data_IF_798660091816
#
_entry.id   IF_798660091816
#
_cell.length_a   1.000
_cell.length_b   1.000
_cell.length_c   1.000
_cell.angle_alpha   90.00
_cell.angle_beta   90.00
_cell.angle_gamma   90.00
#
_symmetry.space_group_name_H-M   'P 1'
#
loop_
_entity.id
_entity.type
_entity.pdbx_description
1 polymer ?
#
# COMPACT_ATOMS: atom_id res chain seq x y z
N UNK A 1 -9.88 19.42 1.13
CA UNK A 1 -9.82 19.16 -0.16
C UNK A 1 -10.72 18.10 -0.74
N UNK A 2 -10.41 18.24 -2.04
CA UNK A 2 -10.82 17.19 -2.82
C UNK A 2 -9.73 16.04 -3.57
N UNK A 3 -9.95 14.97 -3.37
CA UNK A 3 -8.80 13.84 -4.04
C UNK A 3 -8.86 14.21 -5.61
N UNK A 4 -7.86 14.04 -6.15
CA UNK A 4 -7.82 13.64 -7.80
C UNK A 4 -7.16 12.13 -7.57
N UNK A 5 -8.19 11.01 -8.11
CA UNK A 5 -6.79 9.90 -8.18
C UNK A 5 -6.66 10.18 -9.55
N UNK A 6 -5.16 9.54 -9.69
CA UNK A 6 -4.33 9.43 -11.57
C UNK A 6 -4.89 8.00 -11.41
N UNK A 7 -5.17 7.90 -12.82
CA UNK A 7 -5.05 6.46 -12.94
C UNK A 7 -3.90 5.71 -13.69
N UNK A 8 -3.55 4.70 -12.90
CA UNK A 8 -2.54 3.83 -13.20
C UNK A 8 -2.38 2.35 -13.74
N UNK A 9 -3.79 2.27 -14.02
CA UNK A 9 -3.64 0.85 -14.63
C UNK A 9 -3.17 0.86 -16.12
N UNK A 10 -2.68 -0.16 -16.35
CA UNK A 10 -2.98 -1.54 -16.16
C UNK A 10 -1.42 -2.25 -14.83
N UNK A 11 -0.70 -1.24 -15.22
CA UNK A 11 0.28 -2.24 -14.31
C UNK A 11 1.02 -1.10 -13.01
N UNK A 12 0.05 -0.30 -12.83
CA UNK A 12 0.03 0.51 -11.56
C UNK A 12 0.93 1.49 -11.28
N UNK A 13 2.03 1.84 -12.33
CA UNK A 13 3.43 2.74 -12.41
C UNK A 13 2.64 4.46 -12.16
N UNK A 14 3.71 4.86 -12.18
CA UNK A 14 3.65 6.56 -11.84
C UNK A 14 4.25 7.08 -13.08
N UNK A 15 3.30 7.56 -13.54
CA UNK A 15 3.40 8.87 -14.79
C UNK A 15 3.80 9.99 -14.55
N UNK A 16 4.97 10.05 -14.29
CA UNK A 16 5.44 11.36 -13.79
C UNK A 16 4.96 12.84 -14.60
N UNK A 17 4.54 12.71 -16.10
CA UNK A 17 4.26 13.52 -16.99
C UNK A 17 2.71 13.59 -16.44
N UNK A 18 2.00 12.46 -16.60
CA UNK A 18 0.35 12.57 -15.90
C UNK A 18 0.33 13.38 -14.78
N UNK A 19 1.24 13.04 -13.49
CA UNK A 19 1.11 14.11 -12.50
C UNK A 19 1.58 15.20 -12.51
N UNK A 20 2.60 15.72 -13.48
CA UNK A 20 3.00 17.20 -14.04
C UNK A 20 1.28 17.80 -14.17
N UNK A 21 0.92 17.05 -15.17
CA UNK A 21 -0.59 17.59 -16.15
C UNK A 21 -1.54 17.83 -14.94
N UNK A 22 -1.50 17.42 -13.98
CA UNK A 22 -2.48 17.42 -12.72
C UNK A 22 -2.57 17.91 -12.06
N UNK A 23 -1.62 18.89 -11.93
CA UNK A 23 -0.73 19.92 -10.81
C UNK A 23 -1.65 21.25 -11.60
N UNK A 24 -2.31 22.15 -10.82
CA UNK A 24 -2.68 23.17 -10.70
C UNK A 24 -2.60 24.46 -9.85
N UNK A 25 -3.33 25.53 -9.78
CA UNK A 25 -3.30 26.46 -8.52
C UNK A 25 -3.79 26.08 -7.32
N UNK A 26 -4.78 25.35 -7.58
CA UNK A 26 -5.47 24.13 -6.39
C UNK A 26 -4.83 23.13 -5.71
N UNK A 27 -3.84 22.47 -6.34
CA UNK A 27 -3.21 21.28 -5.95
C UNK A 27 -2.47 21.69 -4.40
N UNK A 28 -2.25 21.42 -3.28
CA UNK A 28 -1.64 21.74 -2.15
C UNK A 28 -1.04 20.36 -1.58
N UNK A 29 -0.92 19.71 -1.82
CA UNK A 29 -0.34 18.00 -1.86
C UNK A 29 -0.48 16.85 -2.58
N UNK A 30 0.68 15.70 -2.52
CA UNK A 30 0.41 14.69 -3.54
C UNK A 30 0.98 13.71 -2.39
N UNK A 31 -0.34 12.64 -2.35
CA UNK A 31 0.35 11.49 -1.62
C UNK A 31 0.50 10.44 -2.41
N UNK A 32 1.94 9.73 -2.11
CA UNK A 32 2.16 8.55 -2.04
C UNK A 32 2.12 7.70 -1.24
N UNK A 33 1.76 6.45 -1.54
CA UNK A 33 1.59 5.41 -0.73
C UNK A 33 2.83 4.02 -1.45
N UNK A 34 3.38 3.78 -0.95
CA UNK A 34 4.68 2.95 -1.64
C UNK A 34 5.35 2.18 -0.79
N UNK A 35 5.33 0.64 -0.49
CA UNK A 35 4.60 -0.30 -1.22
C UNK A 35 2.69 -0.23 -1.37
N UNK A 36 2.27 -0.11 -2.32
CA UNK A 36 1.16 0.68 -2.34
C UNK A 36 -0.15 -0.89 -1.44
N UNK A 37 -1.19 -0.01 -1.00
CA UNK A 37 -2.32 -0.87 -1.01
C UNK A 37 -3.18 -0.64 -1.93
N UNK A 38 -3.79 -0.89 -2.55
CA UNK A 38 -4.09 -2.73 -2.70
C UNK A 38 -3.26 -3.50 -3.54
N UNK A 39 -2.31 -2.81 -4.65
CA UNK A 39 -1.76 -3.40 -5.51
C UNK A 39 -0.47 -3.98 -5.23
N UNK A 40 0.30 -3.65 -4.31
CA UNK A 40 1.33 -4.14 -3.81
C UNK A 40 2.62 -3.71 -4.93
N UNK A 41 2.56 -2.86 -5.78
CA UNK A 41 3.16 -2.44 -6.36
C UNK A 41 4.77 -1.57 -5.61
N UNK A 42 5.83 -1.66 -5.60
CA UNK A 42 6.43 -0.68 -5.44
C UNK A 42 7.18 0.37 -6.24
N UNK A 43 6.95 1.70 -6.05
CA UNK A 43 7.43 3.29 -6.70
C UNK A 43 9.15 2.64 -7.18
N UNK A 44 9.58 2.58 -8.11
CA UNK A 44 10.72 3.36 -9.02
C UNK A 44 11.54 4.04 -8.03
N UNK A 45 12.83 4.17 -7.87
CA UNK A 45 13.75 5.28 -7.76
C UNK A 45 13.46 6.10 -8.49
N UNK A 46 13.56 5.87 -9.69
CA UNK A 46 12.94 7.18 -10.69
C UNK A 46 11.75 7.73 -10.44
N UNK A 47 10.41 7.09 -10.35
CA UNK A 47 9.86 7.50 -9.65
C UNK A 47 9.39 8.13 -8.83
N UNK A 48 10.15 8.14 -7.81
CA UNK A 48 10.05 8.43 -6.21
C UNK A 48 10.96 9.41 -6.18
N UNK A 49 11.95 9.99 -6.94
CA UNK A 49 12.74 11.22 -7.41
C UNK A 49 11.87 12.15 -8.38
N UNK A 50 11.76 11.63 -9.53
CA UNK A 50 10.44 12.48 -10.27
C UNK A 50 9.35 13.34 -9.05
N UNK A 51 8.40 12.32 -8.71
CA UNK A 51 7.69 12.28 -7.81
C UNK A 51 7.98 14.07 -6.54
N UNK A 52 9.36 14.20 -6.28
CA UNK A 52 10.23 14.71 -5.20
C UNK A 52 10.56 15.89 -5.98
N UNK A 53 10.94 15.74 -6.96
CA UNK A 53 11.54 16.84 -7.81
C UNK A 53 10.36 17.97 -8.36
N UNK A 54 9.38 16.77 -8.72
CA UNK A 54 7.99 18.03 -9.44
C UNK A 54 7.71 18.88 -8.10
N UNK A 55 7.10 17.82 -6.90
CA UNK A 55 6.80 18.99 -5.64
C UNK A 55 7.89 20.02 -5.29
N UNK A 56 8.85 19.75 -5.60
CA UNK A 56 9.90 20.69 -5.54
C UNK A 56 9.71 22.16 -6.34
N UNK A 57 9.81 21.55 -7.34
CA UNK A 57 9.59 22.75 -8.57
C UNK A 57 7.97 23.66 -8.43
N UNK A 58 6.91 22.80 -7.80
CA UNK A 58 5.65 22.91 -7.76
C UNK A 58 5.18 23.97 -6.35
N UNK A 59 6.28 23.56 -5.50
CA UNK A 59 6.02 23.87 -4.00
C UNK A 59 4.86 23.50 -3.15
N UNK A 60 4.48 22.15 -3.59
CA UNK A 60 3.48 21.17 -3.33
C UNK A 60 4.35 20.72 -2.08
N UNK A 61 3.21 19.94 -0.71
CA UNK A 61 3.89 19.41 -0.19
C UNK A 61 3.94 17.95 -0.56
N UNK A 62 4.87 17.11 -0.42
CA UNK A 62 4.96 15.38 -0.95
C UNK A 62 4.69 14.64 0.52
N UNK A 63 3.67 13.89 0.66
CA UNK A 63 3.18 12.85 1.71
C UNK A 63 3.56 11.80 1.25
N UNK A 64 4.67 11.04 2.05
CA UNK A 64 4.79 9.78 1.99
C UNK A 64 4.08 8.79 2.29
N UNK A 65 3.13 7.55 2.24
CA UNK A 65 2.90 6.64 3.71
C UNK A 65 3.86 5.61 3.19
N UNK A 66 4.84 5.39 3.91
CA UNK A 66 5.18 3.86 3.97
C UNK A 66 5.17 2.87 4.96
N UNK A 67 4.26 2.97 5.35
CA UNK A 67 4.15 1.83 6.48
C UNK A 67 3.84 0.39 5.93
N UNK A 68 4.27 -0.34 4.85
CA UNK A 68 4.70 -1.23 4.01
C UNK A 68 6.21 -1.17 3.75
N UNK A 69 7.06 -0.36 4.25
CA UNK A 69 8.53 -0.21 3.90
C UNK A 69 9.32 -1.47 3.80
N UNK A 70 9.21 -1.90 5.02
CA UNK A 70 9.44 -3.16 5.15
C UNK A 70 9.58 -4.68 4.91
N UNK A 71 7.88 -4.21 4.28
CA UNK A 71 7.82 -5.30 3.10
C UNK A 71 8.26 -5.03 1.43
N UNK A 72 9.36 -4.40 1.67
CA UNK A 72 9.75 -4.49 -0.28
C UNK A 72 10.83 -5.75 -0.21
N UNK A 73 10.52 -6.37 -1.52
CA UNK A 73 10.97 -7.86 -1.70
C UNK A 73 12.13 -7.42 -2.84
N UNK A 74 12.25 -5.96 -3.29
CA UNK A 74 13.29 -5.66 -3.98
C UNK A 74 14.79 -5.30 -3.31
N UNK A 75 15.81 -5.30 -3.70
CA UNK A 75 16.84 -5.27 -2.98
C UNK A 75 16.75 -3.23 -2.17
N UNK A 76 16.61 -2.77 -2.50
CA UNK A 76 16.31 -1.30 -2.30
C UNK A 76 14.98 -0.91 -2.74
N UNK A 77 14.81 -0.20 -1.22
CA UNK A 77 13.79 0.37 -1.12
C UNK A 77 13.86 2.23 -1.40
N UNK A 78 13.06 3.22 -1.91
CA UNK A 78 13.31 4.28 -2.01
C UNK A 78 12.16 5.36 -1.58
N UNK A 79 13.02 6.31 -0.88
CA UNK A 79 11.99 7.04 0.13
C UNK A 79 12.12 8.77 -0.97
N UNK A 80 10.75 9.19 -1.16
CA UNK A 80 11.07 10.69 -1.17
C UNK A 80 12.03 11.64 -0.74
N UNK A 81 11.88 11.54 0.94
CA UNK A 81 12.80 12.04 2.04
C UNK A 81 14.07 12.19 1.25
N UNK A 82 14.66 11.08 0.74
CA UNK A 82 16.35 11.20 0.11
C UNK A 82 15.91 12.31 -1.19
N UNK A 83 15.55 13.16 -1.23
CA UNK A 83 15.58 13.76 -2.98
C UNK A 83 14.56 15.21 -1.92
N UNK A 84 14.20 15.58 -0.98
CA UNK A 84 13.21 16.58 -0.77
C UNK A 84 12.82 16.34 0.69
N UNK A 85 13.97 17.41 1.28
CA UNK A 85 13.43 17.65 2.91
C UNK A 85 12.41 18.15 3.20
N UNK A 86 11.50 18.50 2.39
CA UNK A 86 9.75 19.20 2.94
C UNK A 86 9.06 17.66 2.23
N UNK A 87 9.62 16.28 2.13
CA UNK A 87 8.46 15.55 2.46
C UNK A 87 7.98 14.73 3.34
N UNK A 88 7.09 14.76 3.85
CA UNK A 88 6.55 14.35 5.23
C UNK A 88 6.08 12.50 5.23
N UNK A 89 6.95 12.14 5.62
CA UNK A 89 6.69 10.74 5.92
C UNK A 89 6.06 9.81 7.10
N UNK A 90 5.00 8.73 6.40
CA UNK A 90 4.28 8.48 7.71
C UNK A 90 4.90 7.02 7.70
N UNK A 91 4.87 6.41 8.96
CA UNK A 91 5.52 5.11 9.08
C UNK A 91 4.69 4.35 10.53
N UNK A 92 4.99 3.45 10.57
CA UNK A 92 5.06 2.89 11.53
C UNK A 92 4.81 0.98 12.05
N UNK A 93 4.65 0.71 13.07
CA UNK A 93 4.51 -0.73 13.65
C UNK A 93 3.52 -1.05 13.56
N UNK A 94 2.42 -0.85 13.13
CA UNK A 94 1.30 -1.77 12.67
C UNK A 94 0.92 -2.83 11.69
N UNK A 95 2.12 -2.76 10.59
CA UNK A 95 2.16 -3.80 9.87
C UNK A 95 3.46 -4.96 10.19
N UNK A 96 4.55 -4.11 10.02
CA UNK A 96 5.87 -4.98 9.93
C UNK A 96 6.10 -5.33 11.25
N UNK A 97 5.47 -4.97 12.49
CA UNK A 97 5.96 -5.73 13.42
C UNK A 97 4.61 -6.60 14.13
N UNK A 98 3.55 -6.53 13.41
CA UNK A 98 2.49 -7.16 13.96
C UNK A 98 1.28 -6.59 15.18
N UNK A 99 1.57 -5.11 14.83
CA UNK A 99 1.07 -4.30 16.50
C UNK A 99 0.09 -3.40 15.82
N UNK A 100 -0.64 -4.40 14.84
CA UNK A 100 -1.81 -3.16 14.76
C UNK A 100 -2.85 -2.64 16.27
N UNK A 101 -3.37 -3.53 17.01
CA UNK A 101 -3.83 -3.02 18.13
C UNK A 101 -3.33 -2.40 19.20
N UNK A 102 -2.12 -1.88 18.64
CA UNK A 102 -0.70 -1.37 19.85
C UNK A 102 -0.97 0.22 19.55
N UNK A 103 -1.74 0.68 18.11
CA UNK A 103 -1.81 2.18 17.70
C UNK A 103 -0.74 2.94 17.81
N UNK A 104 0.50 2.82 17.68
CA UNK A 104 1.42 3.18 17.64
C UNK A 104 2.38 3.51 16.18
N UNK A 105 2.77 4.61 15.55
CA UNK A 105 2.77 4.88 14.29
C UNK A 105 3.51 6.84 14.72
N UNK A 106 4.77 6.48 13.54
CA UNK A 106 5.43 8.07 13.79
C UNK A 106 5.31 8.89 12.44
N UNK A 107 5.26 10.31 12.22
CA UNK A 107 5.97 11.13 10.99
C UNK A 107 6.61 11.72 11.58
N UNK A 108 7.40 11.86 10.23
CA UNK A 108 8.85 12.86 10.00
C UNK A 108 8.51 13.40 8.84
N UNK A 109 9.32 14.97 8.95
CA UNK A 109 9.16 16.33 8.22
C UNK A 109 9.53 17.52 8.48
N UNK A 110 9.24 18.46 7.81
CA UNK A 110 9.88 20.00 8.13
C UNK A 110 9.20 19.83 9.55
N UNK A 111 10.11 20.90 10.06
CA UNK A 111 9.97 20.86 11.63
C UNK A 111 8.82 22.16 12.16
N UNK A 112 8.20 23.15 10.95
CA UNK A 112 6.93 23.64 11.12
C UNK A 112 5.80 23.03 11.09
N UNK A 113 5.42 21.82 10.07
CA UNK A 113 4.47 20.98 10.05
C UNK A 113 4.65 19.99 11.30
N UNK A 114 5.20 19.07 11.75
CA UNK A 114 5.33 18.32 13.24
C UNK A 114 4.99 19.65 14.10
N UNK A 115 5.36 20.57 14.79
CA UNK A 115 5.17 21.14 15.47
C UNK A 115 3.98 21.39 15.39
N UNK A 116 3.13 21.80 14.63
CA UNK A 116 1.75 22.28 13.97
C UNK A 116 0.85 20.86 14.18
N UNK A 117 1.50 19.24 13.52
CA UNK A 117 0.59 18.14 14.12
C UNK A 117 0.77 18.28 15.68
N UNK A 118 1.79 18.45 16.66
CA UNK A 118 1.87 18.22 18.22
C UNK A 118 0.79 19.04 18.54
N UNK A 119 0.45 19.95 18.08
CA UNK A 119 -0.04 21.05 18.75
C UNK A 119 -1.59 20.48 18.90
N UNK A 120 -2.21 19.78 17.23
CA UNK A 120 -3.06 19.35 17.25
C UNK A 120 -3.61 17.85 17.48
N UNK A 121 -2.41 16.91 18.33
CA UNK A 121 -2.61 15.70 18.85
C UNK A 121 -2.59 16.18 20.41
N UNK A 122 -2.28 17.37 20.67
CA UNK A 122 -2.47 16.97 22.39
C UNK A 122 -3.79 17.44 22.57
N UNK A 123 -4.64 17.85 21.72
CA UNK A 123 -6.03 18.38 21.72
C UNK A 123 -7.07 17.67 20.86
N UNK A 124 -6.38 16.45 20.36
CA UNK A 124 -6.93 15.02 20.27
C UNK A 124 -6.59 13.56 21.47
N UNK A 125 -5.84 13.06 21.33
CA UNK A 125 -5.59 12.10 22.03
C UNK A 125 -4.38 12.15 22.83
N UNK A 126 -3.35 13.17 22.81
CA UNK A 126 -2.41 13.57 23.61
C UNK A 126 -1.37 12.94 23.07
N UNK A 127 -0.91 11.49 23.12
CA UNK A 127 -0.06 10.57 22.81
C UNK A 127 -0.44 9.62 23.18
N UNK A 128 0.76 8.53 22.15
CA UNK A 128 0.55 7.03 21.77
C UNK A 128 0.56 6.82 23.25
N UNK A 129 -0.12 5.48 23.68
CA UNK A 129 -0.43 5.12 24.80
C UNK A 129 1.76 4.79 25.46
N UNK A 130 1.94 5.20 26.42
CA UNK A 130 3.05 4.64 27.01
C UNK A 130 3.47 3.04 26.98
N UNK A 131 2.87 2.03 27.44
CA UNK A 131 3.56 1.37 26.79
C UNK A 131 3.94 0.48 25.38
N UNK A 132 3.23 1.47 24.71
CA UNK A 132 3.39 1.09 23.46
C UNK A 132 5.02 1.69 23.09
N UNK A 133 5.13 2.59 22.97
CA UNK A 133 6.05 3.50 22.80
C UNK A 133 7.74 2.93 23.71
N UNK A 134 7.16 2.38 24.79
CA UNK A 134 8.78 1.20 24.96
C UNK A 134 8.83 -0.02 24.11
N UNK A 135 7.60 -0.65 23.85
CA UNK A 135 7.26 -1.64 22.62
C UNK A 135 8.02 -1.11 21.45
N UNK A 136 7.61 0.19 21.27
CA UNK A 136 8.16 0.88 19.80
C UNK A 136 10.03 0.72 19.88
N UNK A 137 10.33 1.12 20.49
CA UNK A 137 11.78 1.12 20.98
C UNK A 137 12.40 -0.36 20.86
N UNK A 138 11.56 -1.31 21.48
CA UNK A 138 12.04 -2.70 20.95
C UNK A 138 11.83 -3.26 19.59
N UNK A 139 11.03 -2.77 19.10
CA UNK A 139 10.52 -2.97 17.83
C UNK A 139 11.64 -2.23 16.73
N UNK A 140 11.81 -1.69 17.21
CA UNK A 140 13.10 -1.15 16.40
C UNK A 140 14.04 -1.88 16.44
N UNK A 141 14.55 -2.88 17.23
CA UNK A 141 15.98 -3.34 17.28
C UNK A 141 15.69 -4.85 16.90
N UNK A 142 14.44 -5.19 16.35
CA UNK A 142 14.10 -6.16 16.24
C UNK A 142 14.22 -7.08 14.54
N UNK A 143 14.73 -7.78 14.16
CA UNK A 143 14.91 -8.41 13.04
C UNK A 143 13.71 -8.86 12.36
N UNK A 144 13.64 -8.30 11.11
CA UNK A 144 12.40 -8.74 10.22
C UNK A 144 12.52 -9.37 9.13
N UNK A 145 14.14 -9.99 9.10
CA UNK A 145 14.27 -10.33 7.16
C UNK A 145 13.17 -11.55 7.81
N UNK A 146 13.40 -13.17 8.53
CA UNK A 146 12.47 -14.41 8.41
C UNK A 146 11.18 -13.52 7.89
N UNK A 147 10.43 -13.28 8.72
CA UNK A 147 8.79 -12.38 8.14
C UNK A 147 8.82 -11.64 6.86
N UNK A 148 10.30 -11.22 6.60
CA UNK A 148 9.88 -10.48 4.88
C UNK A 148 9.98 -11.56 4.27
N UNK A 149 10.84 -13.00 4.24
CA UNK A 149 10.91 -14.20 3.08
C UNK A 149 9.95 -14.82 3.13
N UNK A 150 9.47 -14.63 4.52
CA UNK A 150 7.50 -15.80 4.72
C UNK A 150 7.16 -15.25 3.68
N UNK A 151 6.61 -13.49 3.77
CA UNK A 151 5.52 -13.21 3.25
C UNK A 151 6.12 -12.81 1.74
N UNK A 152 7.58 -13.12 0.88
CA UNK A 152 7.97 -13.03 -0.05
C UNK A 152 7.36 -14.76 -0.63
N UNK A 153 7.39 -15.58 0.02
CA UNK A 153 7.05 -17.00 -0.16
C UNK A 153 5.34 -17.17 -0.55
N UNK A 154 5.08 -16.33 0.46
CA UNK A 154 3.39 -16.58 0.74
C UNK A 154 2.88 -15.28 -0.85
N UNK A 155 3.58 -14.38 -1.48
CA UNK A 155 3.58 -13.62 -2.80
C UNK A 155 3.84 -14.65 -3.80
N UNK A 156 4.89 -15.17 -3.79
CA UNK A 156 5.13 -16.34 -4.65
C UNK A 156 3.73 -16.87 -4.79
N UNK A 157 3.60 -17.70 -3.88
CA UNK A 157 2.56 -18.66 -3.83
C UNK A 157 1.36 -18.60 -4.72
N UNK A 158 0.39 -17.71 -4.13
CA UNK A 158 -0.46 -16.77 -4.25
C UNK A 158 -0.35 -16.34 -6.25
N UNK A 159 0.98 -15.45 -6.37
CA UNK A 159 0.61 -14.93 -7.66
C UNK A 159 1.13 -16.22 -8.97
N UNK A 160 1.72 -16.95 -8.25
CA UNK A 160 1.55 -18.32 -9.33
C UNK A 160 0.31 -19.24 -9.62
N UNK A 161 -0.24 -19.40 -8.29
CA UNK A 161 -1.62 -19.96 -8.24
C UNK A 161 -2.41 -19.37 -9.44
N UNK A 162 -2.50 -18.10 -9.31
CA UNK A 162 -3.27 -17.31 -9.98
C UNK A 162 -2.84 -16.61 -11.44
N UNK A 163 -1.74 -16.83 -11.73
CA UNK A 163 -1.77 -16.57 -12.94
C UNK A 163 -2.11 -16.69 -14.28
N UNK A 164 -2.14 -18.05 -14.32
CA UNK A 164 -2.60 -18.69 -15.56
C UNK A 164 -3.87 -18.36 -15.53
N UNK A 165 -4.98 -17.73 -15.15
CA UNK A 165 -6.35 -17.95 -15.15
C UNK A 165 -6.81 -16.00 -14.79
N UNK A 166 -5.91 -15.16 -14.38
CA UNK A 166 -5.90 -13.84 -13.72
C UNK A 166 -5.21 -13.39 -14.44
N UNK A 167 -5.36 -12.20 -14.82
CA UNK A 167 -4.61 -10.82 -15.06
C UNK A 167 -3.98 -10.26 -14.13
N UNK A 168 -2.81 -10.37 -13.60
CA UNK A 168 -2.23 -9.66 -12.52
C UNK A 168 -0.61 -9.26 -12.69
N UNK A 169 -0.68 -7.99 -11.56
CA UNK A 169 1.06 -7.51 -11.91
C UNK A 169 1.35 -8.31 -10.21
N UNK A 170 2.66 -8.84 -10.75
CA UNK A 170 3.57 -9.32 -9.43
C UNK A 170 3.33 -8.12 -8.75
N UNK A 171 3.20 -8.58 -7.28
CA UNK A 171 2.91 -7.79 -6.11
C UNK A 171 5.19 -7.62 -5.42
N UNK A 172 5.50 -6.29 -5.72
CA UNK A 172 6.79 -6.37 -5.34
C UNK A 172 7.21 -5.87 -3.77
N UNK A 173 6.08 -5.96 -3.42
CA UNK A 173 5.99 -5.28 -1.61
C UNK A 173 4.23 -5.48 -1.13
N UNK A 174 4.39 -4.64 0.54
CA UNK A 174 3.34 -5.14 1.01
C UNK A 174 2.41 -7.04 1.10
N UNK A 175 1.02 -6.78 1.21
CA UNK A 175 0.91 -8.20 1.52
C UNK A 175 -0.33 -8.28 0.81
N UNK A 176 -0.49 -7.34 -0.01
CA UNK A 176 -1.85 -7.65 -1.35
C UNK A 176 -1.32 -8.07 -2.56
N UNK A 177 -2.39 -8.51 -3.21
CA UNK A 177 -2.72 -9.08 -4.89
C UNK A 177 -3.59 -8.38 -5.26
N UNK A 178 -3.36 -7.21 -6.30
CA UNK A 178 -4.36 -6.71 -6.70
C UNK A 178 -5.27 -7.40 -8.29
N UNK A 179 -5.61 -8.79 -8.72
CA UNK A 179 -5.91 -9.22 -9.71
C UNK A 179 -7.30 -8.61 -10.51
N UNK A 180 -6.92 -8.54 -11.42
CA UNK A 180 -8.45 -8.33 -12.41
C UNK A 180 -9.34 -9.38 -12.39
N UNK A 181 -10.63 -8.70 -12.38
CA UNK A 181 -11.84 -10.16 -12.33
C UNK A 181 -11.84 -10.61 -13.60
N UNK A 182 -11.83 -12.06 -13.86
CA UNK A 182 -11.75 -12.65 -14.71
C UNK A 182 -13.07 -12.85 -15.76
N UNK A 183 -14.31 -12.30 -15.14
CA UNK A 183 -15.40 -11.79 -15.26
C UNK A 183 -16.20 -10.72 -14.53
N UNK A 184 -17.11 -10.13 -15.45
CA UNK A 184 -18.15 -8.58 -14.79
C UNK A 184 -17.41 -8.14 -14.33
N UNK A 185 -18.13 -7.99 -13.17
CA UNK A 185 -17.20 -6.49 -12.41
C UNK A 185 -16.30 -6.94 -11.04
N UNK A 186 -15.56 -6.16 -10.78
CA UNK A 186 -14.95 -6.49 -9.22
C UNK A 186 -15.85 -6.93 -8.44
N UNK A 187 -17.18 -6.11 -8.10
CA UNK A 187 -17.65 -6.32 -7.41
C UNK A 187 -19.07 -7.44 -7.16
N UNK A 188 -19.02 -7.81 -8.50
CA UNK A 188 -19.82 -8.93 -9.05
C UNK A 188 -19.05 -10.35 -8.39
N UNK A 189 -17.81 -10.12 -8.92
CA UNK A 189 -16.88 -11.34 -8.65
C UNK A 189 -16.45 -11.76 -7.02
N UNK A 190 -16.74 -10.67 -6.10
CA UNK A 190 -15.87 -10.28 -5.14
C UNK A 190 -17.37 -11.23 -4.39
N UNK A 191 -18.43 -10.44 -4.50
CA UNK A 191 -19.67 -10.94 -4.54
C UNK A 191 -20.25 -12.27 -4.30
N UNK A 192 -19.56 -12.69 -5.82
CA UNK A 192 -19.79 -14.87 -5.69
C UNK A 192 -18.72 -15.21 -4.91
N UNK A 193 -17.45 -14.79 -5.14
CA UNK A 193 -16.24 -15.26 -3.67
C UNK A 193 -16.65 -15.39 -2.13
N UNK A 194 -17.76 -14.12 -1.88
CA UNK A 194 -17.78 -14.42 -0.33
C UNK A 194 -19.01 -15.52 -0.78
N UNK A 195 -20.14 -15.61 -1.41
CA UNK A 195 -20.94 -16.92 -1.78
C UNK A 195 -20.52 -17.95 -0.83
N UNK A 196 -19.06 -18.38 -1.43
CA UNK A 196 -18.06 -19.12 -1.81
C UNK A 196 -16.98 -19.59 -0.40
N UNK A 197 -17.30 -18.61 0.61
CA UNK A 197 -16.57 -18.34 2.04
C UNK A 197 -14.87 -17.66 1.33
N UNK A 198 -14.95 -17.01 0.97
CA UNK A 198 -13.79 -15.89 0.37
C UNK A 198 -13.84 -14.79 0.39
N UNK A 199 -13.72 -14.02 2.01
CA UNK A 199 -13.70 -12.70 2.14
C UNK A 199 -12.37 -12.32 1.35
N UNK A 200 -12.73 -11.40 0.09
CA UNK A 200 -11.85 -10.14 -0.63
C UNK A 200 -12.59 -9.28 -0.91
N UNK A 201 -11.72 -8.19 -1.24
CA UNK A 201 -12.42 -6.73 -1.84
C UNK A 201 -12.28 -6.32 -2.95
N UNK A 202 -13.81 -5.78 -3.11
CA UNK A 202 -13.51 -5.22 -4.60
C UNK A 202 -13.08 -3.89 -4.65
N UNK A 203 -12.30 -3.54 -5.90
CA UNK A 203 -11.47 -2.18 -6.84
C UNK A 203 -12.12 -0.72 -6.32
N UNK A 204 -13.47 -1.20 -6.37
CA UNK A 204 -13.69 0.10 -6.30
C UNK A 204 -14.37 0.92 -4.99
N UNK A 205 -13.81 0.06 -4.18
CA UNK A 205 -13.17 0.96 -2.73
C UNK A 205 -12.08 1.64 -2.75
N UNK A 206 -10.79 1.28 -3.43
CA UNK A 206 -9.82 1.57 -3.97
C UNK A 206 -9.41 3.19 -4.86
N UNK A 207 -10.48 3.05 -5.98
CA UNK A 207 -10.47 3.33 -6.98
C UNK A 207 -11.93 3.86 -8.13
N UNK A 208 -11.80 4.72 -9.14
CA UNK A 208 -13.00 4.37 -9.50
C UNK A 208 -13.60 3.36 -10.65
N UNK A 209 -12.63 2.51 -10.74
CA UNK A 209 -12.59 1.11 -11.51
C UNK A 209 -13.28 0.56 -10.96
N UNK A 210 -14.18 -0.59 -10.96
CA UNK A 210 -14.65 -1.56 -10.64
C UNK A 210 -14.62 -2.95 -11.45
N UNK A 211 -13.18 -2.82 -11.87
CA UNK A 211 -12.35 -4.10 -12.84
C UNK A 211 -11.60 -4.94 -11.86
N UNK A 212 -11.20 -4.58 -10.88
CA UNK A 212 -10.04 -5.69 -10.15
C UNK A 212 -10.63 -5.55 -8.57
N UNK A 213 -10.08 -6.78 -7.93
CA UNK A 213 -10.22 -7.25 -6.85
C UNK A 213 -8.92 -7.16 -5.71
N UNK A 214 -8.83 -6.88 -4.26
CA UNK A 214 -7.73 -6.93 -3.25
C UNK A 214 -7.26 -8.38 -2.96
N UNK A 215 -6.69 -9.68 -2.54
CA UNK A 215 -6.22 -10.30 -1.20
C UNK A 215 -5.41 -9.49 -0.73
N UNK A 216 -5.33 -10.03 0.72
CA UNK A 216 -4.80 -10.10 1.33
C UNK A 216 -3.61 -11.70 1.61
N UNK A 217 -2.63 -11.45 1.59
CA UNK A 217 -2.05 -12.83 1.56
C UNK A 217 -1.36 -13.20 3.24
N UNK A 218 -1.78 -12.14 3.94
CA UNK A 218 -1.51 -12.86 5.83
C UNK A 218 -2.21 -14.04 6.20
N UNK A 219 -2.00 -14.74 5.67
CA UNK A 219 -2.51 -15.77 6.26
C UNK A 219 -1.90 -16.87 6.25
N UNK A 220 -2.19 -18.19 6.73
CA UNK A 220 -1.58 -19.59 6.99
C UNK A 220 -1.24 -20.18 4.96
N UNK A 221 -0.63 -20.87 5.15
CA UNK A 221 -0.71 -21.41 4.06
C UNK A 221 -1.64 -22.66 3.21
N UNK A 222 -1.81 -22.51 3.98
CA UNK A 222 -3.19 -23.48 3.68
C UNK A 222 -4.40 -22.53 3.28
N UNK A 223 -5.10 -21.80 3.81
CA UNK A 223 -5.48 -20.54 3.76
C UNK A 223 -5.44 -20.47 2.47
N UNK A 224 -4.20 -19.95 2.10
CA UNK A 224 -3.82 -19.03 0.85
C UNK A 224 -4.08 -20.16 -0.04
N UNK A 225 -3.82 -21.52 0.15
CA UNK A 225 -3.80 -23.10 -0.89
C UNK A 225 -5.24 -22.77 -1.36
N UNK A 226 -6.24 -22.83 -0.32
CA UNK A 226 -7.55 -22.65 -0.22
C UNK A 226 -8.33 -22.02 -1.05
N UNK A 227 -7.94 -20.30 -0.61
CA UNK A 227 -8.47 -19.81 -1.66
C UNK A 227 -7.83 -19.41 -2.80
N UNK A 228 -6.87 -19.78 -3.04
CA UNK A 228 -6.30 -20.20 -4.95
C UNK A 228 -7.45 -21.35 -5.70
N UNK A 229 -7.88 -22.68 -4.92
CA UNK A 229 -8.65 -23.25 -5.36
C UNK A 229 -9.81 -22.91 -5.66
N UNK A 230 -10.44 -21.54 -4.81
CA UNK A 230 -11.90 -21.33 -5.32
C UNK A 230 -11.65 -20.16 -5.94
N UNK A 231 -10.80 -19.46 -5.75
CA UNK A 231 -10.70 -18.45 -7.29
C UNK A 231 -10.71 -18.97 -8.49
N UNK A 232 -9.71 -20.17 -8.44
CA UNK A 232 -9.90 -20.97 -9.56
C UNK A 232 -11.12 -21.46 -10.52
N UNK A 233 -11.80 -21.86 -9.52
CA UNK A 233 -13.08 -22.35 -9.66
C UNK A 233 -13.84 -21.55 -10.40
N UNK A 234 -14.28 -20.33 -9.33
CA UNK A 234 -14.76 -19.26 -10.21
C UNK A 234 -14.58 -18.42 -11.29
N UNK A 235 -13.57 -18.96 -11.24
CA UNK A 235 -12.81 -18.06 -12.99
C UNK A 235 -13.30 -19.01 -14.09
N UNK A 236 -13.50 -20.48 -13.71
CA UNK A 236 -14.15 -21.18 -15.15
C UNK A 236 -15.45 -21.84 -15.01
N UNK A 237 -15.97 -20.93 -13.68
CA UNK A 237 -17.55 -21.23 -13.62
C UNK A 237 -18.26 -19.58 -13.73
N UNK A 238 -18.99 -18.70 -14.57
CA UNK A 238 -19.15 -17.53 -14.27
C UNK A 238 -20.00 -17.56 -14.63
N UNK A 239 -21.13 -18.66 -13.68
CA UNK A 239 -22.65 -18.71 -13.88
C UNK A 239 -23.22 -19.00 -12.02
#
# INVERSE_FOLDING_TARGET
GVPVLLDTYPDFKIDLQMVEDAINDRTKLILLNSPANPTGVVATEEEVRGLAEICQKHGIALVSDEIYSEFCYQDNYATPADYNEQTIVIDGFSKSHAMTGWRLGMVHGPQAVIETMAKIQQYSFVCAPQPAQWAGLEAMETDLSEYVESYKTKRDRIANGLRDQFELVQPEGAFYIFPKAPWGTGTEFVTKAIENNLLIIPGNIFSNADTHFRISYAASDEVIDRGIEVLRHLAANPE
#
